data_IF_101404923610
#
_entry.id   IF_101404923610
#
_cell.length_a   1.000
_cell.length_b   1.000
_cell.length_c   1.000
_cell.angle_alpha   90.00
_cell.angle_beta   90.00
_cell.angle_gamma   90.00
#
_symmetry.space_group_name_H-M   'P 1'
#
loop_
_entity.id
_entity.type
_entity.pdbx_description
1 polymer ?
#
# COMPACT_ATOMS: atom_id res chain seq x y z
N UNK A 1 -11.65 -1.62 -13.46
CA UNK A 1 -12.52 -2.30 -13.41
C UNK A 1 -13.43 -1.71 -12.79
N UNK A 2 -14.72 -1.55 -13.51
CA UNK A 2 -16.16 -0.58 -12.59
C UNK A 2 -16.57 -2.03 -11.36
N UNK A 3 -17.36 -1.61 -10.88
CA UNK A 3 -17.88 -2.05 -9.66
C UNK A 3 -19.44 -1.68 -9.86
N UNK A 4 -20.65 -2.88 -9.16
CA UNK A 4 -19.94 -4.20 -9.16
C UNK A 4 -19.08 -5.16 -9.96
N UNK A 5 -18.12 -5.66 -9.60
CA UNK A 5 -16.89 -6.95 -10.20
C UNK A 5 -18.16 -8.23 -10.92
N UNK A 6 -17.63 -8.62 -11.77
CA UNK A 6 -18.04 -10.26 -12.37
C UNK A 6 -18.43 -11.13 -11.00
N UNK A 7 -17.92 -10.46 -9.69
CA UNK A 7 -18.69 -11.72 -8.82
C UNK A 7 -20.05 -11.09 -7.77
N UNK A 8 -20.52 -9.59 -8.23
CA UNK A 8 -20.87 -8.68 -7.30
C UNK A 8 -20.60 -7.98 -6.31
N UNK A 9 -19.29 -7.69 -5.63
CA UNK A 9 -18.68 -7.14 -5.35
C UNK A 9 -18.33 -5.90 -5.38
N UNK A 10 -18.88 -4.53 -4.55
CA UNK A 10 -18.41 -3.46 -4.41
C UNK A 10 -17.20 -3.04 -3.76
N UNK A 11 -16.19 -2.78 -4.28
CA UNK A 11 -14.82 -2.77 -3.59
C UNK A 11 -14.88 -0.56 -3.70
N UNK A 12 -13.67 -0.23 -2.88
CA UNK A 12 -13.48 0.99 -3.17
C UNK A 12 -12.13 1.31 -4.18
N UNK A 13 -12.74 2.37 -4.54
CA UNK A 13 -11.49 3.07 -5.59
C UNK A 13 -9.90 2.68 -5.39
N UNK A 14 -10.17 3.72 -4.47
CA UNK A 14 -8.47 3.45 -3.56
C UNK A 14 -8.35 2.09 -3.63
N UNK A 15 -8.86 0.96 -2.81
CA UNK A 15 -8.48 -0.64 -2.86
C UNK A 15 -8.39 -1.04 -4.14
N UNK A 16 -8.78 -0.91 -5.13
CA UNK A 16 -8.55 -1.63 -6.50
C UNK A 16 -7.63 -1.25 -7.14
N UNK A 17 -7.38 0.27 -6.73
CA UNK A 17 -6.24 0.97 -7.86
C UNK A 17 -4.48 0.41 -6.73
N UNK A 18 -4.61 0.36 -4.93
CA UNK A 18 -3.35 -0.07 -4.85
C UNK A 18 -3.24 -1.65 -5.12
N UNK A 19 -4.11 -2.28 -5.02
CA UNK A 19 -4.26 -4.13 -5.16
C UNK A 19 -3.66 -4.10 -6.80
N UNK A 20 -3.87 -3.00 -7.75
CA UNK A 20 -3.42 -3.13 -9.14
C UNK A 20 -1.95 -2.61 -9.26
N UNK A 21 -1.37 -1.62 -8.64
CA UNK A 21 -0.42 -1.10 -8.17
C UNK A 21 0.92 -2.38 -8.15
N UNK A 22 0.64 -3.24 -7.47
CA UNK A 22 1.30 -4.35 -6.74
C UNK A 22 1.76 -5.46 -8.70
N UNK A 23 2.32 -4.77 -9.25
CA UNK A 23 2.22 -5.25 -10.45
C UNK A 23 2.28 -4.08 -11.52
N UNK A 24 1.61 -4.37 -12.64
CA UNK A 24 1.41 -3.14 -13.73
C UNK A 24 0.32 -2.47 -13.40
N UNK A 25 -0.11 -1.30 -12.78
CA UNK A 25 -1.45 -0.89 -13.07
C UNK A 25 -1.94 -0.26 -14.22
N UNK A 26 -3.18 -0.82 -14.66
CA UNK A 26 -4.38 -0.76 -15.38
C UNK A 26 -5.66 -0.56 -15.13
N UNK A 27 -6.12 0.48 -15.93
CA UNK A 27 -7.34 1.28 -15.70
C UNK A 27 -8.62 0.87 -16.56
N UNK A 28 -9.36 -0.98 -16.26
CA UNK A 28 -10.44 -1.10 -17.35
C UNK A 28 -11.73 -0.59 -16.98
N UNK A 29 -12.01 0.66 -16.94
CA UNK A 29 -13.26 1.28 -16.37
C UNK A 29 -13.84 2.23 -17.40
N UNK A 30 -14.94 2.73 -17.68
CA UNK A 30 -15.71 3.49 -18.31
C UNK A 30 -15.10 4.84 -17.15
N UNK A 31 -14.13 5.41 -17.66
CA UNK A 31 -13.80 6.85 -17.45
C UNK A 31 -15.15 7.42 -17.59
N UNK A 32 -15.79 7.93 -18.62
CA UNK A 32 -16.65 8.59 -18.95
C UNK A 32 -17.52 8.90 -18.07
N UNK A 33 -17.63 7.74 -17.13
CA UNK A 33 -18.86 7.82 -15.64
C UNK A 33 -18.09 8.14 -14.29
N UNK A 34 -17.15 8.17 -13.85
CA UNK A 34 -16.86 8.61 -13.18
C UNK A 34 -17.38 9.73 -12.61
N UNK A 35 -17.48 10.27 -11.42
CA UNK A 35 -17.92 11.44 -10.83
C UNK A 35 -16.35 12.27 -10.53
N UNK A 36 -16.38 13.69 -10.61
CA UNK A 36 -15.55 14.13 -10.13
C UNK A 36 -14.03 13.91 -9.31
N UNK A 37 -14.78 13.11 -8.37
CA UNK A 37 -14.36 12.49 -6.86
C UNK A 37 -13.38 11.47 -7.32
N UNK A 38 -14.12 10.61 -7.93
CA UNK A 38 -13.38 9.04 -8.36
C UNK A 38 -12.36 9.87 -9.63
N UNK A 39 -12.16 10.72 -9.78
CA UNK A 39 -11.33 11.33 -11.36
C UNK A 39 -10.47 11.70 -10.70
N UNK A 40 -10.20 12.94 -9.48
CA UNK A 40 -9.02 13.57 -8.67
C UNK A 40 -8.71 12.45 -7.89
N UNK A 41 -9.40 11.57 -7.54
CA UNK A 41 -8.33 10.34 -6.80
C UNK A 41 -7.69 9.59 -7.63
N UNK A 42 -8.15 9.00 -8.73
CA UNK A 42 -7.83 8.27 -9.53
C UNK A 42 -6.49 9.04 -10.14
N UNK A 43 -5.97 10.64 -10.39
CA UNK A 43 -4.99 11.30 -11.00
C UNK A 43 -4.36 10.85 -9.73
N UNK A 44 -4.71 11.16 -8.37
CA UNK A 44 -3.44 11.13 -7.65
C UNK A 44 -2.72 9.62 -7.14
N UNK A 45 -3.89 8.62 -7.55
CA UNK A 45 -3.37 7.20 -7.19
C UNK A 45 -2.23 7.06 -8.71
N UNK A 46 -2.60 7.54 -9.56
CA UNK A 46 -1.69 7.39 -11.08
C UNK A 46 -0.33 8.12 -10.56
N UNK A 47 -0.68 9.22 -10.44
CA UNK A 47 0.41 9.99 -9.85
C UNK A 47 1.43 9.11 -8.79
N UNK A 48 1.33 9.05 -8.22
CA UNK A 48 1.46 7.64 -7.14
C UNK A 48 2.38 6.52 -7.56
N UNK A 49 1.81 5.87 -9.04
CA UNK A 49 2.34 4.78 -9.15
C UNK A 49 3.52 5.31 -9.91
N UNK A 50 3.13 6.24 -11.10
CA UNK A 50 4.32 6.87 -11.51
C UNK A 50 5.87 7.07 -10.49
N UNK A 51 5.42 7.15 -9.28
CA UNK A 51 6.46 7.55 -8.83
C UNK A 51 6.95 6.08 -8.07
N UNK A 52 5.91 5.04 -8.02
CA UNK A 52 7.00 3.98 -7.09
C UNK A 52 7.03 2.84 -7.94
N UNK A 53 6.53 2.76 -9.07
CA UNK A 53 6.68 1.59 -9.88
C UNK A 53 7.70 0.83 -10.45
N UNK A 54 9.41 1.82 -10.36
CA UNK A 54 10.48 1.37 -10.42
C UNK A 54 10.95 0.32 -8.93
N UNK A 55 10.29 0.48 -8.05
CA UNK A 55 10.33 -0.20 -7.26
C UNK A 55 9.77 -1.28 -7.63
N UNK A 56 8.40 -1.36 -7.28
CA UNK A 56 7.02 -2.52 -7.26
C UNK A 56 7.35 -3.50 -8.30
N UNK A 57 8.06 -2.78 -9.25
CA UNK A 57 8.29 -3.89 -10.63
C UNK A 57 9.87 -4.73 -10.62
N UNK A 58 10.72 -3.90 -10.25
CA UNK A 58 12.24 -4.15 -10.14
C UNK A 58 13.18 -4.57 -8.80
N UNK A 59 12.09 -4.68 -7.63
CA UNK A 59 12.29 -4.09 -6.25
C UNK A 59 12.08 -5.83 -5.84
N UNK A 60 12.99 -5.82 -4.81
CA UNK A 60 12.27 -7.17 -4.11
C UNK A 60 11.10 -7.21 -2.98
N UNK A 61 10.36 -8.09 -3.15
CA UNK A 61 9.32 -8.25 -2.57
C UNK A 61 9.17 -9.21 -1.23
N UNK A 62 9.07 -8.77 -0.31
CA UNK A 62 8.47 -9.19 0.71
C UNK A 62 7.04 -9.16 1.25
N UNK A 63 6.83 -10.95 1.44
CA UNK A 63 5.10 -10.71 1.97
C UNK A 63 5.24 -10.86 3.28
N UNK A 64 4.84 -9.67 4.00
CA UNK A 64 4.75 -9.81 5.24
C UNK A 64 3.48 -10.56 5.76
N UNK A 65 2.15 -10.31 5.34
CA UNK A 65 1.32 -11.12 5.38
C UNK A 65 0.41 -11.65 4.30
N UNK A 66 0.06 -12.86 4.96
CA UNK A 66 -0.81 -13.69 3.70
C UNK A 66 -2.55 -13.37 3.82
N UNK A 67 -3.03 -13.30 2.51
CA UNK A 67 -4.06 -13.54 2.64
C UNK A 67 -5.31 -14.37 3.37
N UNK A 68 -4.21 -15.48 3.72
CA UNK A 68 -4.36 -16.84 4.02
C UNK A 68 -4.61 -16.78 5.62
N UNK A 69 -4.11 -15.86 6.34
CA UNK A 69 -3.87 -16.37 7.82
C UNK A 69 -4.22 -14.86 8.62
N UNK A 70 -5.47 -14.15 7.82
CA UNK A 70 -5.96 -12.44 8.71
C UNK A 70 -6.85 -11.98 7.85
N UNK A 71 -7.27 -11.37 8.17
CA UNK A 71 -7.88 -10.20 7.84
C UNK A 71 -7.20 -9.03 7.08
N UNK A 72 -6.25 -9.08 7.33
CA UNK A 72 -4.84 -8.18 7.00
C UNK A 72 -3.77 -8.86 5.75
N UNK A 73 -3.65 -7.99 4.84
CA UNK A 73 -2.67 -8.85 3.79
C UNK A 73 -1.96 -7.58 3.37
N UNK A 74 -0.13 -7.82 3.48
CA UNK A 74 0.83 -7.05 3.57
C UNK A 74 1.82 -7.38 2.70
N UNK A 75 2.43 -6.31 1.72
CA UNK A 75 3.45 -6.57 0.81
C UNK A 75 4.33 -5.09 0.62
N UNK A 76 5.59 -5.53 1.16
CA UNK A 76 6.29 -4.69 0.85
C UNK A 76 7.41 -4.96 0.05
N UNK A 77 7.96 -3.53 -0.76
CA UNK A 77 9.01 -3.65 -1.95
C UNK A 77 10.23 -3.07 -1.86
N UNK A 78 11.00 -3.53 -2.22
CA UNK A 78 12.61 -2.44 -1.73
C UNK A 78 13.67 -2.44 -3.17
N UNK A 79 13.55 -1.38 -3.62
CA UNK A 79 14.42 -0.90 -4.81
C UNK A 79 15.55 -1.25 -4.43
N UNK A 80 16.20 -2.25 -5.37
CA UNK A 80 17.49 -3.04 -5.85
C UNK A 80 18.69 -1.93 -4.99
N UNK A 81 18.87 -0.90 -5.21
CA UNK A 81 19.33 0.58 -4.41
C UNK A 81 19.40 0.47 -3.13
N UNK A 82 18.19 -0.33 -2.30
CA UNK A 82 17.98 0.22 -1.23
C UNK A 82 17.13 1.70 -0.41
N UNK A 83 16.93 2.36 -1.98
CA UNK A 83 16.74 3.47 -1.40
C UNK A 83 15.25 4.13 -1.35
N UNK A 84 14.27 3.44 -1.81
CA UNK A 84 13.18 3.32 -1.90
C UNK A 84 12.85 1.89 -1.23
N UNK A 85 11.92 1.96 -0.30
CA UNK A 85 10.59 0.98 -0.07
C UNK A 85 9.37 1.30 -0.04
N UNK A 86 8.74 0.71 -0.63
CA UNK A 86 7.01 0.44 -0.78
C UNK A 86 6.05 -0.46 0.01
N UNK A 87 5.72 -0.10 1.30
CA UNK A 87 4.46 -1.20 1.56
C UNK A 87 3.21 -1.21 1.33
N UNK A 88 2.26 -1.83 0.94
CA UNK A 88 1.37 -1.83 0.70
C UNK A 88 0.54 -2.96 1.66
N UNK A 89 -0.76 -2.09 2.26
CA UNK A 89 -1.13 -3.10 3.26
C UNK A 89 -2.92 -3.13 3.05
N UNK A 90 -3.45 -4.32 3.06
CA UNK A 90 -5.05 -4.28 3.18
C UNK A 90 -5.67 -4.71 3.95
N UNK A 91 -7.09 -4.25 4.30
CA UNK A 91 -8.07 -5.11 5.13
C UNK A 91 -9.29 -5.50 3.94
N UNK A 92 -9.35 -6.82 4.36
CA UNK A 92 -10.20 -7.84 3.93
C UNK A 92 -11.57 -7.36 4.09
N UNK A 93 -11.94 -7.58 5.63
CA UNK A 93 -12.75 -8.43 6.71
C UNK A 93 -12.35 -7.21 7.64
N UNK A 94 -13.14 -6.32 8.48
CA UNK A 94 -12.85 -5.62 9.67
C UNK A 94 -13.68 -7.16 10.98
N UNK A 95 -12.91 -7.61 11.56
CA UNK A 95 -13.43 -8.88 12.77
C UNK A 95 -13.05 -7.75 14.00
N UNK A 96 -14.43 -7.65 14.86
CA UNK A 96 -14.81 -7.60 16.16
C UNK A 96 -14.02 -6.38 16.36
N UNK A 97 -13.83 -4.89 15.45
CA UNK A 97 -12.90 -3.97 16.08
C UNK A 97 -11.45 -4.10 16.56
N UNK A 98 -10.75 -5.56 16.19
CA UNK A 98 -9.51 -5.56 16.00
C UNK A 98 -8.51 -4.63 15.27
N UNK A 99 -7.38 -4.04 15.97
CA UNK A 99 -7.01 -2.77 15.67
C UNK A 99 -5.87 -3.72 14.09
N UNK A 100 -5.69 -2.83 13.24
CA UNK A 100 -4.70 -3.74 12.57
C UNK A 100 -3.35 -4.15 12.74
N UNK A 101 -2.63 -5.09 12.65
CA UNK A 101 -1.43 -5.92 13.31
C UNK A 101 -0.35 -4.42 12.99
N UNK A 102 0.54 -4.34 14.08
CA UNK A 102 2.10 -3.86 13.98
C UNK A 102 3.05 -4.76 12.82
N UNK A 103 3.59 -4.27 11.39
CA UNK A 103 4.31 -4.62 11.00
C UNK A 103 5.54 -4.71 10.73
N UNK A 104 6.37 -5.51 11.42
CA UNK A 104 7.64 -5.43 10.77
C UNK A 104 8.09 -5.39 9.49
N UNK A 105 8.96 -4.33 8.66
CA UNK A 105 9.35 -4.40 7.55
C UNK A 105 10.77 -5.23 7.47
N UNK A 106 10.81 -5.40 6.06
CA UNK A 106 12.21 -6.11 6.11
C UNK A 106 12.58 -5.50 5.12
N UNK A 107 14.60 -6.13 4.88
CA UNK A 107 15.34 -5.79 3.57
C UNK A 107 15.52 -4.16 3.81
N UNK A 108 15.52 -3.43 4.59
CA UNK A 108 16.02 -2.10 4.91
C UNK A 108 17.09 -1.98 5.11
N UNK A 109 17.86 -0.28 5.73
CA UNK A 109 19.52 -0.71 6.30
C UNK A 109 19.41 0.19 7.52
N UNK A 110 19.28 -0.79 8.25
CA UNK A 110 19.48 -0.70 10.22
C UNK A 110 19.96 0.35 10.54
N UNK A 111 21.10 1.28 9.83
CA UNK A 111 21.75 2.24 10.06
C UNK A 111 21.40 3.53 9.66
N UNK A 112 20.24 3.34 8.62
CA UNK A 112 19.92 4.67 7.73
C UNK A 112 18.92 5.24 8.40
N UNK A 113 18.81 6.54 8.19
CA UNK A 113 17.20 6.87 8.66
C UNK A 113 15.97 6.98 7.21
N UNK A 114 15.22 6.17 7.43
CA UNK A 114 14.21 6.82 6.28
C UNK A 114 12.83 7.78 6.66
N UNK A 115 12.48 8.55 5.56
CA UNK A 115 11.65 9.27 5.64
C UNK A 115 10.11 8.07 4.75
N UNK A 116 8.91 8.31 6.27
CA UNK A 116 8.22 7.04 6.55
C UNK A 116 7.01 8.30 5.75
N UNK A 117 6.47 7.89 4.65
CA UNK A 117 5.15 8.77 4.07
C UNK A 117 4.08 7.70 3.84
N UNK A 118 3.26 8.06 4.79
CA UNK A 118 1.60 7.44 4.48
C UNK A 118 0.80 7.74 3.89
N UNK A 119 -0.10 7.18 2.71
CA UNK A 119 -0.84 8.01 1.56
C UNK A 119 -1.68 9.09 1.85
N UNK A 120 -2.57 8.91 3.52
CA UNK A 120 -2.95 9.95 4.08
C UNK A 120 -2.53 10.83 5.56
N UNK A 121 -0.76 10.36 5.88
CA UNK A 121 -0.41 11.46 6.74
C UNK A 121 1.05 12.01 6.45
N UNK A 122 1.06 13.01 7.63
CA UNK A 122 2.38 13.41 7.42
C UNK A 122 3.80 12.22 7.32
N UNK A 123 4.72 12.67 6.48
CA UNK A 123 6.04 12.38 6.80
C UNK A 123 6.59 12.23 8.11
N UNK A 124 7.01 10.82 8.60
CA UNK A 124 7.92 10.74 9.38
C UNK A 124 8.80 10.17 9.36
N UNK A 125 10.04 10.10 10.82
CA UNK A 125 11.53 9.62 10.03
C UNK A 125 11.66 8.57 11.55
N UNK A 126 12.37 7.38 11.00
CA UNK A 126 12.57 6.43 11.42
C UNK A 126 13.68 5.94 11.26
N UNK A 127 14.44 5.17 12.30
CA UNK A 127 15.35 4.52 11.69
C UNK A 127 15.47 2.58 10.65
N UNK A 128 15.41 2.67 9.80
CA UNK A 128 15.85 0.83 9.79
C UNK A 128 15.36 0.34 10.19
N UNK A 129 16.49 0.04 11.40
CA UNK A 129 16.37 -0.85 12.65
C UNK A 129 15.09 -0.52 13.23
N UNK A 130 14.49 0.35 13.46
CA UNK A 130 13.42 0.68 14.24
C UNK A 130 12.04 0.29 13.44
N UNK A 131 12.23 0.54 12.29
CA UNK A 131 11.22 0.08 11.31
C UNK A 131 11.25 -1.62 11.28
N UNK A 132 12.16 -1.99 10.87
CA UNK A 132 12.43 -3.20 11.11
C UNK A 132 12.38 -4.75 12.32
N UNK A 133 12.41 -3.98 13.36
CA UNK A 133 12.36 -4.73 15.24
C UNK A 133 10.94 -4.25 15.56
N UNK A 134 10.43 -3.12 15.16
CA UNK A 134 9.17 -2.37 16.20
C UNK A 134 8.16 -2.79 15.29
N UNK A 135 8.36 -2.28 14.04
CA UNK A 135 7.26 -2.25 12.89
C UNK A 135 6.51 -1.14 13.06
N UNK A 136 5.82 -0.75 11.88
CA UNK A 136 4.48 0.31 11.68
C UNK A 136 2.92 -0.07 12.24
N UNK A 137 2.44 0.64 13.03
CA UNK A 137 1.45 0.34 13.47
C UNK A 137 0.33 1.16 11.98
N UNK A 138 -0.99 0.43 11.65
CA UNK A 138 -1.44 1.03 10.45
C UNK A 138 -2.84 1.17 10.88
N UNK A 139 -3.13 2.45 10.57
CA UNK A 139 -4.50 2.93 10.66
C UNK A 139 -5.64 2.61 9.06
N UNK A 140 -5.64 1.20 9.38
CA UNK A 140 -6.89 -0.04 8.64
C UNK A 140 -8.62 -0.12 9.34
N UNK A 141 -9.32 0.69 8.84
CA UNK A 141 -10.51 0.68 9.39
C UNK A 141 -12.04 -0.02 8.24
N UNK A 142 -12.41 -0.84 8.65
CA UNK A 142 -14.19 -1.57 8.02
C UNK A 142 -13.00 -2.47 7.20
N UNK A 143 -13.93 -2.93 5.61
CA UNK A 143 -13.88 -3.40 5.20
C UNK A 143 -13.59 -2.83 3.62
N UNK A 144 -12.49 -3.86 3.27
CA UNK A 144 -11.36 -3.24 1.69
C UNK A 144 -11.28 -1.94 1.92
N UNK A 145 -10.42 -1.68 3.27
CA UNK A 145 -9.96 -0.41 3.50
C UNK A 145 -8.18 -0.58 2.78
N UNK A 146 -7.50 0.22 2.83
CA UNK A 146 -6.25 0.19 1.81
C UNK A 146 -4.84 1.05 2.37
N UNK A 147 -3.94 1.07 2.56
CA UNK A 147 -2.64 2.22 2.26
C UNK A 147 -2.10 1.81 1.84
N UNK A 148 -1.28 3.06 1.21
CA UNK A 148 0.46 2.94 0.96
C UNK A 148 1.39 3.60 1.82
N UNK A 149 2.32 3.07 1.79
CA UNK A 149 3.46 3.77 2.58
C UNK A 149 4.95 3.80 1.94
N UNK A 150 5.32 5.21 1.33
CA UNK A 150 6.53 5.14 0.65
C UNK A 150 7.64 5.68 1.97
N UNK A 151 8.78 4.61 1.52
CA UNK A 151 9.68 4.63 2.63
C UNK A 151 11.00 5.26 1.65
N UNK A 152 11.59 6.80 2.00
CA UNK A 152 12.70 6.90 1.30
C UNK A 152 13.73 7.07 2.06
N UNK A 153 15.00 6.68 1.65
CA UNK A 153 16.42 6.73 2.47
C UNK A 153 17.07 7.93 2.57
N UNK A 154 17.04 8.74 3.69
CA UNK A 154 18.11 9.63 3.72
C UNK A 154 19.75 9.58 3.32
#
# INVERSE_FOLDING_TARGET
>A
TDVPNMNGRSVPLQYRFMVAMQGALGVGANLNKWSPAEEALATRLIALDKQIRATVQGGDLHRLRSPREGDVTANQYVAADGKQAVLFAFRHSQEYSLPAPTLALQGLDAKAIYSVKPWNAAAQEWSGAYLMQRGLDLDLKGDFDSTVIVLQKQ
#
